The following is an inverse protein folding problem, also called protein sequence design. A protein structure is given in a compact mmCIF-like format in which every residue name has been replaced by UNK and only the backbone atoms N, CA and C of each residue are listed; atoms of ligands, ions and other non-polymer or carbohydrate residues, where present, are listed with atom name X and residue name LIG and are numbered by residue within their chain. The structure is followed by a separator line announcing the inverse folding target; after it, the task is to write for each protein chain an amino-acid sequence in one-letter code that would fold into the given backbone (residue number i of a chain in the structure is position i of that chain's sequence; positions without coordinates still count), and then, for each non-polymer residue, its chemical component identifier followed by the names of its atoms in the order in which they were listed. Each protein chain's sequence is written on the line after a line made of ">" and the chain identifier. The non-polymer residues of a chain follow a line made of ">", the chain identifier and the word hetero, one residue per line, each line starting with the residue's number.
data_IF_302310677203
#
_entry.id   IF_302310677203
#
_cell.length_a   1.000
_cell.length_b   1.000
_cell.length_c   1.000
_cell.angle_alpha   90.00
_cell.angle_beta   90.00
_cell.angle_gamma   90.00
#
_symmetry.space_group_name_H-M   'P 1'
#
loop_
_entity.id
_entity.type
_entity.pdbx_description
1 polymer ?
#
# COMPACT_ATOMS: atom_id res chain seq x y z
N UNK A 1 7.75 16.75 -36.68
CA UNK A 1 9.57 17.60 -37.75
C UNK A 1 10.37 16.52 -38.15
N UNK A 2 9.93 15.02 -37.86
CA UNK A 2 10.98 14.13 -38.78
C UNK A 2 10.82 13.75 -40.24
N UNK A 3 9.75 13.81 -40.52
CA UNK A 3 8.65 13.43 -41.32
C UNK A 3 9.51 14.91 -42.86
N UNK A 4 9.01 16.15 -42.59
CA UNK A 4 9.68 17.19 -43.50
C UNK A 4 11.32 16.83 -43.72
N UNK A 5 12.10 16.40 -42.33
CA UNK A 5 13.47 16.67 -42.70
C UNK A 5 13.82 15.35 -43.65
N UNK A 6 13.46 14.29 -43.83
CA UNK A 6 13.54 13.03 -44.27
C UNK A 6 13.20 13.43 -45.81
N UNK A 7 11.72 14.30 -45.78
CA UNK A 7 12.02 14.63 -47.81
C UNK A 7 12.55 15.80 -48.39
N UNK A 8 13.27 16.30 -47.66
CA UNK A 8 13.67 17.74 -47.96
C UNK A 8 15.55 16.94 -47.93
N UNK A 9 16.18 16.25 -47.61
CA UNK A 9 17.03 15.42 -48.08
C UNK A 9 16.48 14.14 -49.32
N UNK A 10 15.70 13.69 -49.59
CA UNK A 10 15.50 13.26 -50.80
C UNK A 10 15.12 14.33 -52.06
N UNK A 11 15.02 15.02 -51.60
CA UNK A 11 14.90 16.41 -52.65
C UNK A 11 15.88 17.18 -53.27
N UNK A 12 16.62 17.27 -52.04
CA UNK A 12 18.45 17.73 -52.38
C UNK A 12 18.90 16.60 -53.50
N UNK A 13 18.49 15.26 -52.60
CA UNK A 13 19.25 14.54 -54.13
C UNK A 13 18.64 14.71 -54.94
N UNK A 14 17.18 14.30 -55.28
CA UNK A 14 16.41 14.26 -56.59
C UNK A 14 17.21 15.87 -57.65
N UNK A 15 17.66 16.74 -56.50
CA UNK A 15 17.57 18.50 -57.47
C UNK A 15 19.26 17.74 -58.14
N UNK A 16 20.12 17.34 -57.42
CA UNK A 16 21.26 17.11 -57.76
C UNK A 16 21.96 15.68 -58.92
N UNK A 17 20.84 14.88 -59.08
CA UNK A 17 20.92 13.95 -59.89
C UNK A 17 20.37 14.31 -61.50
N UNK A 18 19.33 15.39 -61.67
CA UNK A 18 18.85 15.70 -62.61
C UNK A 18 19.61 17.31 -63.29
N UNK A 19 20.34 17.76 -62.19
CA UNK A 19 21.35 19.01 -62.53
C UNK A 19 22.20 18.67 -63.45
N UNK A 20 23.10 17.28 -62.73
CA UNK A 20 24.20 16.65 -63.23
C UNK A 20 23.56 16.05 -64.50
N UNK A 21 22.48 15.45 -64.72
CA UNK A 21 21.97 14.77 -66.10
C UNK A 21 22.42 16.37 -67.60
N UNK A 22 21.25 17.12 -66.68
CA UNK A 22 20.44 18.44 -67.66
C UNK A 22 21.97 19.44 -68.29
N UNK A 23 23.20 19.12 -67.33
CA UNK A 23 24.36 19.98 -67.65
C UNK A 23 25.34 19.19 -68.90
N UNK A 24 24.64 18.00 -68.48
CA UNK A 24 25.40 17.39 -69.86
C UNK A 24 24.81 18.21 -71.52
N UNK A 25 23.69 18.35 -71.37
CA UNK A 25 22.52 19.14 -72.69
C UNK A 25 23.07 20.34 -72.66
N UNK A 26 23.70 20.92 -71.50
CA UNK A 26 24.25 22.48 -71.93
C UNK A 26 23.19 23.27 -70.76
N UNK A 27 21.85 23.11 -70.28
CA UNK A 27 21.48 23.28 -69.27
C UNK A 27 21.61 23.53 -68.57
N UNK A 28 21.85 24.92 -67.06
CA UNK A 28 21.64 25.38 -66.01
C UNK A 28 20.50 25.09 -65.63
N UNK A 29 20.53 24.53 -64.13
CA UNK A 29 19.28 24.93 -63.52
C UNK A 29 19.43 25.39 -62.02
N UNK A 30 19.01 27.02 -62.55
CA UNK A 30 19.29 28.29 -61.64
C UNK A 30 18.48 27.91 -60.47
N UNK A 31 17.32 27.02 -60.29
CA UNK A 31 16.24 27.02 -59.06
C UNK A 31 15.39 25.90 -59.50
N UNK A 32 14.97 25.09 -58.41
CA UNK A 32 13.83 24.22 -58.59
C UNK A 32 12.57 24.88 -57.75
N UNK A 33 11.22 25.31 -57.86
CA UNK A 33 10.54 25.37 -57.28
C UNK A 33 9.70 24.58 -56.94
N UNK A 34 9.26 24.07 -55.74
CA UNK A 34 8.22 22.93 -54.66
C UNK A 34 6.98 23.62 -55.09
N UNK A 35 5.84 23.05 -55.71
CA UNK A 35 4.55 24.19 -55.90
C UNK A 35 3.85 23.42 -54.91
N UNK A 36 3.58 22.05 -54.81
CA UNK A 36 2.74 21.35 -53.62
C UNK A 36 3.13 20.12 -52.91
N UNK A 37 3.41 19.84 -51.39
CA UNK A 37 3.76 18.13 -51.17
C UNK A 37 2.56 17.97 -50.81
N UNK A 38 1.54 17.75 -51.14
CA UNK A 38 -0.11 17.03 -50.12
C UNK A 38 0.62 15.38 -50.02
N UNK A 39 0.40 15.06 -48.82
CA UNK A 39 0.55 12.77 -48.74
C UNK A 39 -0.89 13.03 -49.24
N UNK A 40 -1.26 11.78 -49.29
CA UNK A 40 -2.45 11.20 -49.73
C UNK A 40 -3.36 11.31 -48.89
N UNK A 41 -4.95 10.98 -48.30
CA UNK A 41 -5.36 11.67 -47.47
C UNK A 41 -5.41 10.52 -46.57
N UNK A 42 -5.57 9.53 -47.14
CA UNK A 42 -5.10 8.03 -46.38
C UNK A 42 -3.81 8.15 -45.48
N UNK A 43 -2.91 8.36 -46.00
CA UNK A 43 -1.80 8.58 -45.13
C UNK A 43 -1.36 9.39 -44.20
N UNK A 44 -2.18 10.87 -44.69
CA UNK A 44 -2.54 11.67 -43.67
C UNK A 44 -3.20 11.32 -42.18
N UNK A 45 -4.23 10.70 -42.44
CA UNK A 45 -5.18 10.16 -41.28
C UNK A 45 -4.44 9.11 -40.60
N UNK A 46 -3.73 8.20 -41.39
CA UNK A 46 -2.69 6.97 -40.79
C UNK A 46 -1.57 7.97 -39.82
N UNK A 47 -1.12 8.34 -40.13
CA UNK A 47 0.23 9.32 -39.91
C UNK A 47 -0.38 10.06 -38.01
N UNK A 48 -1.78 10.55 -38.33
CA UNK A 48 -2.13 11.10 -37.22
C UNK A 48 -2.43 10.23 -36.20
N UNK A 49 -3.46 9.35 -36.15
CA UNK A 49 -3.24 7.96 -35.54
C UNK A 49 -2.66 7.47 -34.97
N UNK A 50 -1.17 7.20 -35.82
CA UNK A 50 0.26 6.79 -35.43
C UNK A 50 0.75 7.40 -34.49
N UNK A 51 0.78 9.00 -34.62
CA UNK A 51 1.36 10.10 -33.62
C UNK A 51 0.42 10.04 -32.44
N UNK A 52 -1.01 10.18 -32.66
CA UNK A 52 -1.63 10.57 -31.50
C UNK A 52 -1.98 8.50 -30.49
N UNK A 53 -1.76 7.61 -31.14
CA UNK A 53 -1.47 6.60 -30.21
C UNK A 53 -0.07 6.53 -29.67
N UNK A 54 0.69 6.92 -30.38
CA UNK A 54 2.02 6.85 -29.93
C UNK A 54 2.23 8.09 -28.61
N UNK A 55 1.68 9.20 -28.51
CA UNK A 55 1.34 10.29 -27.68
C UNK A 55 0.65 9.65 -26.44
N UNK A 56 -0.47 9.14 -26.58
CA UNK A 56 -1.46 8.23 -25.58
C UNK A 56 -0.63 7.07 -24.98
N UNK A 57 0.04 6.61 -25.78
CA UNK A 57 1.06 5.27 -24.98
C UNK A 57 2.05 6.05 -24.13
N UNK A 58 2.78 6.95 -24.39
CA UNK A 58 4.12 7.61 -23.78
C UNK A 58 3.09 8.28 -22.19
N UNK A 59 1.75 8.88 -22.81
CA UNK A 59 1.15 9.56 -21.50
C UNK A 59 0.37 8.80 -20.72
N UNK A 60 0.31 7.27 -20.94
CA UNK A 60 -0.25 6.37 -20.25
C UNK A 60 1.28 5.65 -19.59
N UNK A 61 1.76 5.79 -20.07
CA UNK A 61 3.38 5.11 -19.27
C UNK A 61 3.73 6.11 -18.51
N UNK A 62 3.68 7.52 -18.65
CA UNK A 62 4.28 8.48 -17.46
C UNK A 62 3.31 8.68 -16.52
N UNK A 63 1.87 8.45 -16.65
CA UNK A 63 0.93 8.29 -15.50
C UNK A 63 0.94 6.69 -15.00
N UNK A 64 1.47 5.68 -15.75
CA UNK A 64 1.51 4.49 -14.70
C UNK A 64 2.45 4.20 -13.60
N UNK A 65 3.79 4.80 -14.13
CA UNK A 65 4.67 4.37 -13.19
C UNK A 65 4.34 5.44 -11.96
N UNK A 66 4.05 6.64 -12.20
CA UNK A 66 3.51 6.89 -10.57
C UNK A 66 2.12 6.75 -10.09
N UNK A 67 1.67 5.97 -10.30
CA UNK A 67 0.61 4.94 -10.21
C UNK A 67 0.54 3.85 -9.49
N UNK A 68 1.84 2.74 -10.01
CA UNK A 68 2.22 1.54 -9.53
C UNK A 68 2.90 2.02 -8.37
N UNK A 69 3.77 3.00 -8.70
CA UNK A 69 4.67 3.41 -6.94
C UNK A 69 3.79 4.06 -5.95
N UNK A 70 2.93 5.20 -6.34
CA UNK A 70 2.03 5.18 -5.11
C UNK A 70 1.52 4.12 -4.39
N UNK A 71 1.03 3.09 -5.67
CA UNK A 71 0.66 1.90 -4.55
C UNK A 71 0.93 0.59 -4.24
N UNK A 72 2.19 0.54 -4.43
CA UNK A 72 3.39 -0.19 -3.56
C UNK A 72 3.66 0.05 -2.80
N UNK A 73 4.16 2.13 -2.35
CA UNK A 73 4.51 2.68 -1.63
C UNK A 73 3.28 2.87 -0.37
N UNK A 74 1.99 2.80 -0.53
CA UNK A 74 1.21 2.67 0.42
C UNK A 74 0.94 0.88 0.76
N UNK A 75 0.86 0.47 -0.32
CA UNK A 75 0.61 -1.27 0.33
C UNK A 75 1.89 -1.57 1.63
N UNK A 76 2.81 -0.93 1.21
CA UNK A 76 4.42 -1.21 1.46
C UNK A 76 4.01 -0.58 3.25
N UNK A 77 3.83 0.44 3.71
CA UNK A 77 3.45 1.82 4.73
C UNK A 77 2.30 1.32 5.19
N UNK A 78 1.51 0.21 4.81
CA UNK A 78 0.12 -0.17 5.70
C UNK A 78 0.76 -1.91 6.46
N UNK A 79 1.32 -2.57 5.58
CA UNK A 79 1.93 -4.08 5.76
C UNK A 79 2.96 -3.12 7.14
N UNK A 80 3.55 -2.20 6.91
CA UNK A 80 4.82 -1.75 8.27
C UNK A 80 3.76 -1.10 9.20
N UNK A 81 3.08 -0.71 9.11
CA UNK A 81 2.00 -0.28 10.32
C UNK A 81 1.86 -1.22 11.14
N UNK A 82 1.11 -2.30 10.17
CA UNK A 82 0.37 -3.82 10.80
C UNK A 82 1.68 -4.12 11.48
N UNK A 83 2.97 -4.06 11.14
CA UNK A 83 4.51 -5.12 11.60
C UNK A 83 4.19 -4.54 12.78
N UNK A 84 4.87 -3.23 13.03
CA UNK A 84 5.05 -2.30 14.00
C UNK A 84 3.77 -2.36 15.21
N UNK A 85 2.90 -2.21 15.10
CA UNK A 85 1.56 -2.60 15.92
C UNK A 85 1.40 -4.04 16.35
N UNK A 86 2.06 -4.78 15.76
CA UNK A 86 2.24 -6.41 16.12
C UNK A 86 3.54 -6.44 16.98
N UNK A 87 4.58 -5.74 17.00
CA UNK A 87 5.92 -5.69 18.03
C UNK A 87 5.21 -4.82 19.07
N UNK A 88 4.66 -4.32 18.84
CA UNK A 88 3.93 -2.66 20.25
C UNK A 88 3.21 -3.55 21.00
N UNK A 89 2.10 -4.74 20.72
CA UNK A 89 1.57 -6.04 21.05
C UNK A 89 2.35 -6.66 22.05
N UNK A 90 3.35 -7.46 21.18
CA UNK A 90 4.12 -8.30 21.78
C UNK A 90 5.04 -7.84 23.19
N UNK A 91 5.57 -6.57 22.85
CA UNK A 91 6.16 -6.18 23.79
C UNK A 91 5.60 -5.45 25.42
N UNK A 92 4.14 -5.21 24.67
CA UNK A 92 3.38 -4.12 25.84
C UNK A 92 2.69 -5.77 26.71
N UNK A 93 2.67 -6.87 25.85
CA UNK A 93 2.47 -8.35 26.88
C UNK A 93 3.87 -8.71 27.51
N UNK A 94 5.00 -9.04 26.92
CA UNK A 94 6.19 -9.01 27.87
C UNK A 94 6.11 -8.12 29.33
N UNK A 95 6.11 -6.74 29.29
CA UNK A 95 6.13 -6.04 30.09
C UNK A 95 5.36 -6.04 30.94
N UNK A 96 3.86 -6.59 30.46
CA UNK A 96 2.77 -7.01 31.84
C UNK A 96 3.34 -8.18 32.55
N UNK A 97 3.64 -9.18 31.57
CA UNK A 97 4.21 -10.30 32.69
C UNK A 97 5.38 -9.72 32.91
N UNK A 98 6.55 -9.20 33.24
CA UNK A 98 7.36 -8.81 33.97
C UNK A 98 7.03 -8.02 34.81
N UNK A 99 5.94 -6.78 34.79
CA UNK A 99 5.46 -6.58 36.12
C UNK A 99 4.44 -7.50 37.24
N UNK A 100 3.72 -8.56 36.14
CA UNK A 100 3.37 -9.57 37.26
C UNK A 100 4.02 -10.02 37.93
N UNK A 101 5.26 -10.95 37.58
CA UNK A 101 6.32 -11.57 38.00
C UNK A 101 6.94 -10.70 39.05
N UNK A 102 7.05 -9.15 38.82
CA UNK A 102 7.72 -8.24 40.11
C UNK A 102 6.72 -8.34 40.89
N UNK A 103 5.23 -8.54 40.89
CA UNK A 103 4.63 -7.72 42.17
C UNK A 103 4.03 -9.29 43.01
N UNK A 104 4.53 -10.14 42.09
CA UNK A 104 4.26 -11.51 42.65
C UNK A 104 5.45 -11.52 43.88
N UNK A 105 6.40 -11.48 43.18
CA UNK A 105 7.91 -11.92 44.00
C UNK A 105 7.78 -10.79 45.16
N UNK A 106 6.92 -9.28 44.67
CA UNK A 106 6.96 -8.41 46.01
C UNK A 106 6.11 -8.71 46.88
N UNK A 107 4.57 -9.54 47.04
CA UNK A 107 3.78 -10.04 47.73
C UNK A 107 4.68 -11.05 48.46
N UNK A 108 5.56 -12.26 47.61
CA UNK A 108 6.33 -13.10 48.82
C UNK A 108 6.57 -12.67 49.66
N UNK A 109 7.67 -11.27 49.59
CA UNK A 109 8.68 -10.75 49.97
C UNK A 109 8.13 -10.10 51.53
N UNK A 110 6.84 -9.76 51.17
CA UNK A 110 5.64 -9.43 52.19
C UNK A 110 5.15 -10.33 53.22
N UNK A 111 5.57 -11.55 53.46
CA UNK A 111 5.06 -12.66 53.98
C UNK A 111 4.01 -13.08 53.80
N UNK A 112 3.22 -13.08 53.01
CA UNK A 112 1.68 -13.16 52.52
C UNK A 112 2.33 -14.66 51.35
N UNK A 113 2.19 -16.04 51.78
CA UNK A 113 2.23 -17.08 51.35
C UNK A 113 0.62 -17.51 50.49
N UNK A 114 0.32 -16.73 49.51
CA UNK A 114 -1.02 -16.71 48.58
C UNK A 114 -0.39 -17.81 47.81
N UNK A 115 -0.94 -19.04 48.02
CA UNK A 115 -1.21 -20.44 46.76
C UNK A 115 -1.44 -19.85 45.44
N UNK A 116 -0.81 -20.19 44.30
CA UNK A 116 -1.10 -19.85 43.19
C UNK A 116 -2.30 -19.99 42.90
N UNK A 117 -3.37 -20.53 43.59
CA UNK A 117 -4.34 -20.82 42.97
C UNK A 117 -5.35 -19.19 43.31
N UNK A 118 -4.39 -18.49 44.71
CA UNK A 118 -5.39 -17.36 45.20
C UNK A 118 -4.32 -16.05 44.59
N UNK A 119 -3.28 -16.33 43.75
CA UNK A 119 -2.89 -15.39 42.80
C UNK A 119 -3.97 -15.17 41.77
N UNK A 120 -3.99 -16.59 40.98
CA UNK A 120 -4.90 -16.92 39.64
C UNK A 120 -6.85 -15.92 39.92
N UNK A 121 -7.02 -16.31 41.10
CA UNK A 121 -8.19 -15.84 41.48
C UNK A 121 -8.42 -14.15 41.56
N UNK A 122 -7.04 -13.87 42.13
CA UNK A 122 -6.78 -12.03 42.13
C UNK A 122 -7.12 -11.64 40.73
N UNK A 123 -5.95 -12.35 39.89
CA UNK A 123 -5.20 -11.77 38.68
C UNK A 123 -6.73 -11.86 37.53
N UNK A 124 -7.31 -12.71 37.64
CA UNK A 124 -8.31 -13.17 36.83
C UNK A 124 -9.78 -11.98 37.41
N UNK A 125 -9.92 -11.40 38.79
CA UNK A 125 -11.14 -10.82 39.95
C UNK A 125 -10.49 -9.21 38.77
N UNK A 126 -9.17 -8.89 38.57
CA UNK A 126 -9.07 -7.46 38.57
C UNK A 126 -9.08 -7.23 36.60
N UNK A 127 -8.57 -9.14 36.31
CA UNK A 127 -8.90 -8.61 34.55
C UNK A 127 -10.38 -8.88 34.46
N UNK A 128 -11.62 -9.31 35.49
CA UNK A 128 -12.82 -9.24 35.16
C UNK A 128 -13.22 -7.57 35.55
N UNK A 129 -12.55 -6.70 36.28
CA UNK A 129 -12.85 -5.37 36.01
C UNK A 129 -12.06 -4.76 35.38
N UNK A 130 -11.11 -4.63 34.49
CA UNK A 130 -10.04 -4.07 33.85
C UNK A 130 -11.50 -4.21 32.30
N UNK A 131 -11.77 -5.34 32.50
CA UNK A 131 -12.63 -5.40 31.44
C UNK A 131 -13.54 -4.55 31.54
N UNK A 132 -14.44 -4.66 32.60
CA UNK A 132 -16.08 -3.78 32.83
C UNK A 132 -15.06 -2.63 32.83
N UNK A 133 -14.25 -1.92 33.34
CA UNK A 133 -13.75 -0.44 32.88
C UNK A 133 -13.69 0.19 31.29
N UNK A 134 -12.96 -1.07 30.42
CA UNK A 134 -12.81 -0.48 29.62
C UNK A 134 -13.95 -0.81 28.70
N UNK A 135 -14.81 -1.40 28.67
CA UNK A 135 -16.52 -1.82 28.45
C UNK A 135 -17.10 -0.24 28.92
N UNK A 136 -17.12 -0.41 30.20
CA UNK A 136 -17.51 1.00 30.50
C UNK A 136 -17.13 2.50 29.87
N UNK A 137 -15.93 2.07 29.36
CA UNK A 137 -15.66 3.61 28.93
C UNK A 137 -15.68 4.07 27.39
N UNK A 138 -16.13 2.50 26.80
CA UNK A 138 -16.89 2.78 25.41
C UNK A 138 -18.05 3.14 25.28
N UNK A 139 -18.73 3.64 26.12
CA UNK A 139 -20.16 3.99 25.98
C UNK A 139 -21.31 3.45 25.74
N UNK A 140 -20.99 2.29 24.68
CA UNK A 140 -22.06 1.83 24.05
C UNK A 140 -22.37 0.45 24.58
N UNK A 141 -22.09 -0.40 25.20
CA UNK A 141 -22.43 -1.75 25.57
C UNK A 141 -23.17 -1.89 26.76
N UNK A 142 -24.15 -2.46 26.81
CA UNK A 142 -24.79 -2.65 27.74
C UNK A 142 -24.96 -4.36 28.14
N UNK A 143 -23.91 -4.66 29.20
CA UNK A 143 -24.19 -5.33 29.77
C UNK A 143 -24.56 -6.47 30.86
N UNK A 144 -25.42 -7.41 30.11
CA UNK A 144 -26.26 -7.98 31.09
C UNK A 144 -25.34 -9.13 32.47
N UNK A 145 -24.98 -8.71 33.21
CA UNK A 145 -24.63 -9.21 34.21
C UNK A 145 -25.29 -10.15 34.64
N UNK A 146 -25.04 -11.36 35.34
CA UNK A 146 -26.32 -11.95 36.09
C UNK A 146 -26.10 -11.83 37.64
N UNK A 147 -26.55 -10.61 37.72
CA UNK A 147 -26.96 -10.43 38.80
C UNK A 147 -27.75 -10.96 39.77
N UNK A 148 -27.34 -12.37 40.19
CA UNK A 148 -27.64 -12.99 41.09
C UNK A 148 -26.69 -13.89 42.14
N UNK A 149 -26.44 -13.97 43.32
CA UNK A 149 -25.86 -14.83 43.99
C UNK A 149 -25.23 -16.22 42.95
N UNK A 150 -26.34 -16.90 42.29
CA UNK A 150 -25.73 -17.72 41.88
C UNK A 150 -25.32 -17.34 40.52
N UNK A 151 -24.54 -16.27 40.39
CA UNK A 151 -24.30 -15.82 38.87
C UNK A 151 -22.79 -15.76 39.05
N UNK A 152 -22.56 -15.32 40.55
CA UNK A 152 -21.07 -14.98 40.41
C UNK A 152 -20.35 -16.82 41.37
N UNK A 153 -21.34 -17.76 41.77
CA UNK A 153 -20.90 -18.91 42.11
C UNK A 153 -20.56 -19.54 40.27
N UNK A 154 -21.41 -19.30 39.47
CA UNK A 154 -21.47 -19.84 38.02
C UNK A 154 -20.08 -19.27 37.54
N UNK A 155 -19.74 -17.57 37.83
CA UNK A 155 -18.59 -17.48 37.38
C UNK A 155 -17.62 -17.98 38.00
N UNK A 156 -16.99 -17.75 39.49
CA UNK A 156 -15.99 -18.64 40.47
C UNK A 156 -16.17 -20.13 39.64
N UNK A 157 -17.24 -20.65 39.51
CA UNK A 157 -17.39 -22.04 39.03
C UNK A 157 -16.67 -22.45 37.46
N UNK A 158 -17.01 -21.34 36.87
CA UNK A 158 -16.11 -21.69 35.35
C UNK A 158 -14.43 -21.36 35.47
N UNK A 159 -14.55 -20.20 36.40
CA UNK A 159 -13.33 -20.08 36.45
C UNK A 159 -11.93 -20.64 37.10
N UNK A 160 -12.77 -21.55 38.00
CA UNK A 160 -12.42 -23.26 38.68
C UNK A 160 -12.58 -24.27 38.01
N UNK A 161 -13.04 -24.34 37.03
CA UNK A 161 -13.57 -25.56 36.03
C UNK A 161 -12.35 -25.27 34.86
N UNK A 162 -12.13 -24.10 34.44
CA UNK A 162 -11.44 -23.60 33.24
C UNK A 162 -9.74 -24.23 34.12
N UNK A 163 -9.39 -23.80 35.06
CA UNK A 163 -8.71 -24.31 35.89
C UNK A 163 -8.15 -25.79 35.96
N UNK A 164 -8.95 -26.34 36.50
CA UNK A 164 -9.20 -27.84 36.53
C UNK A 164 -9.10 -28.68 35.42
N UNK A 165 -9.60 -28.21 34.01
CA UNK A 165 -9.60 -28.34 32.48
C UNK A 165 -8.36 -28.42 31.68
N UNK A 166 -7.33 -27.61 32.53
CA UNK A 166 -6.27 -27.63 32.05
C UNK A 166 -4.75 -28.14 32.26
N UNK A 167 -5.27 -29.03 33.02
CA UNK A 167 -4.52 -30.18 33.35
C UNK A 167 -4.47 -31.28 32.55
#
# INVERSE_FOLDING_TARGET
>A
MMFLRKKMKSLLKFKKTVAEEMQTYGYIIVKTLITKVEPDAEVKQSMNEINASQRKQDASQMLANPNKIQVVTAAEAEAEKDRLHGVGIAEQRKAIVDGLAQQITEIKKLGVVLDEEQIMAILLTNQYLDTLNQFAAGGNSTIFLPSGAEGAESLRTQILSAIKAGK
#
